data_IF_629159866878
#
_entry.id   IF_629159866878
#
_cell.length_a   1.000
_cell.length_b   1.000
_cell.length_c   1.000
_cell.angle_alpha   90.00
_cell.angle_beta   90.00
_cell.angle_gamma   90.00
#
_symmetry.space_group_name_H-M   'P 1'
#
loop_
_entity.id
_entity.type
_entity.pdbx_description
1 polymer ?
#
# COMPACT_ATOMS: atom_id res chain seq x y z
N UNK A 1 -6.97 1.85 -0.77
CA UNK A 1 -6.08 2.30 -1.64
C UNK A 1 -6.38 1.70 -2.76
N UNK A 2 -6.65 2.80 -4.29
CA UNK A 2 -7.64 2.17 -5.31
C UNK A 2 -6.49 2.44 -6.66
N UNK A 3 -7.00 1.82 -7.68
CA UNK A 3 -6.21 1.71 -9.22
C UNK A 3 -4.86 1.50 -9.35
N UNK A 4 -4.69 0.52 -8.58
CA UNK A 4 -3.29 -0.02 -7.95
C UNK A 4 -3.18 -1.43 -9.40
N UNK A 5 -2.57 -0.61 -10.59
CA UNK A 5 -2.27 -1.76 -11.84
C UNK A 5 -1.01 -2.84 -11.63
N UNK A 6 -0.99 -3.88 -11.73
CA UNK A 6 -0.29 -4.79 -11.66
C UNK A 6 -0.51 -6.12 -12.52
N UNK A 7 0.39 -7.38 -12.88
CA UNK A 7 0.52 -8.15 -13.66
C UNK A 7 -0.87 -8.80 -13.16
N UNK A 8 -2.04 -9.56 -13.98
CA UNK A 8 -3.10 -10.43 -13.78
C UNK A 8 -2.96 -11.79 -13.04
N UNK A 9 -1.63 -12.12 -12.99
CA UNK A 9 -0.97 -12.79 -12.19
C UNK A 9 -0.99 -13.35 -10.78
N UNK A 10 -1.21 -11.82 -10.41
CA UNK A 10 -1.53 -11.71 -8.86
C UNK A 10 -2.81 -11.54 -8.32
N UNK A 11 -2.48 -12.29 -7.09
CA UNK A 11 -4.25 -12.69 -6.71
C UNK A 11 -4.54 -11.51 -5.58
N UNK A 12 -4.03 -10.76 -5.28
CA UNK A 12 -3.90 -9.64 -4.53
C UNK A 12 -2.92 -8.98 -3.63
N UNK A 13 -3.00 -8.24 -2.29
CA UNK A 13 -1.60 -7.34 -2.02
C UNK A 13 -1.90 -7.92 -0.53
N UNK A 14 -0.53 -7.91 0.04
CA UNK A 14 -0.58 -8.45 1.96
C UNK A 14 0.16 -6.83 2.03
N UNK A 15 -0.81 -5.89 2.81
CA UNK A 15 0.03 -4.84 3.08
C UNK A 15 0.50 -4.96 4.33
N UNK A 16 1.82 -4.29 4.70
CA UNK A 16 2.70 -4.26 5.66
C UNK A 16 2.56 -3.26 6.08
N UNK A 17 2.29 -2.79 7.27
CA UNK A 17 1.92 -1.19 7.72
C UNK A 17 3.00 -0.96 8.89
N UNK A 18 3.77 -0.35 8.62
CA UNK A 18 4.78 0.38 10.08
C UNK A 18 4.19 1.85 10.30
N UNK A 19 4.34 2.28 11.64
CA UNK A 19 3.06 3.28 12.22
C UNK A 19 4.64 3.77 13.46
N UNK A 20 5.03 4.86 13.25
CA UNK A 20 6.16 5.09 14.24
C UNK A 20 6.18 6.86 14.05
N UNK A 21 6.52 7.30 15.32
CA UNK A 21 7.17 8.78 15.05
C UNK A 21 6.47 9.67 14.27
N UNK A 22 5.27 9.68 14.26
CA UNK A 22 4.28 10.73 13.03
C UNK A 22 4.48 10.29 11.70
N UNK A 23 5.22 9.30 11.27
CA UNK A 23 5.15 8.18 10.26
C UNK A 23 4.21 7.63 10.20
N UNK A 24 3.84 7.30 8.53
CA UNK A 24 3.01 5.84 8.39
C UNK A 24 4.00 5.50 7.11
N UNK A 25 4.25 3.78 6.99
CA UNK A 25 4.89 3.70 5.87
C UNK A 25 4.04 2.11 5.67
N UNK A 26 3.43 2.49 4.76
CA UNK A 26 2.61 1.14 3.85
C UNK A 26 3.46 0.46 2.30
N UNK A 27 3.59 -1.03 2.93
CA UNK A 27 4.36 -1.46 1.83
C UNK A 27 3.30 -2.40 1.36
N UNK A 28 3.18 -2.31 -0.29
CA UNK A 28 2.09 -3.41 -0.74
C UNK A 28 2.92 -4.53 -0.86
N UNK A 29 2.98 -5.99 -0.81
CA UNK A 29 3.88 -7.15 -0.60
C UNK A 29 2.65 -8.15 -2.07
N UNK A 30 3.27 -7.97 -3.57
CA UNK A 30 2.40 -8.86 -4.11
C UNK A 30 1.78 -10.42 -3.95
N UNK A 31 0.68 -10.69 -3.81
CA UNK A 31 0.30 -12.54 -3.50
C UNK A 31 0.17 -13.20 -4.88
N UNK A 32 1.07 -14.22 -4.66
CA UNK A 32 0.65 -15.41 -5.71
C UNK A 32 1.94 -15.64 -6.21
N UNK A 33 2.22 -16.53 -7.30
CA UNK A 33 3.78 -17.18 -7.48
C UNK A 33 4.24 -16.38 -8.49
N UNK A 34 5.50 -15.86 -7.98
CA UNK A 34 6.44 -15.02 -8.62
C UNK A 34 6.94 -15.20 -9.84
N UNK A 35 6.82 -16.70 -10.32
CA UNK A 35 7.22 -17.11 -11.79
C UNK A 35 6.08 -17.18 -12.62
N UNK A 36 4.99 -16.63 -12.64
CA UNK A 36 3.78 -16.70 -13.69
C UNK A 36 3.50 -15.23 -14.06
N UNK A 37 3.74 -14.90 -15.22
CA UNK A 37 3.23 -13.83 -16.04
C UNK A 37 2.09 -14.09 -16.61
N UNK A 38 0.67 -13.26 -16.39
CA UNK A 38 -0.55 -12.86 -17.51
C UNK A 38 0.32 -11.97 -18.51
N UNK A 39 -0.36 -12.32 -19.71
CA UNK A 39 -0.40 -11.41 -21.07
C UNK A 39 -1.30 -9.75 -20.70
N UNK A 40 -1.90 -9.75 -19.27
CA UNK A 40 -2.70 -8.63 -19.09
C UNK A 40 -2.46 -8.15 -17.95
N UNK A 41 -2.85 -6.71 -17.74
CA UNK A 41 -2.79 -6.03 -16.25
C UNK A 41 -3.70 -6.05 -15.79
N UNK A 42 -4.31 -6.02 -14.53
CA UNK A 42 -5.21 -5.39 -13.95
C UNK A 42 -5.34 -4.72 -12.82
N UNK A 43 -6.85 -3.82 -12.46
CA UNK A 43 -6.31 -2.76 -11.17
C UNK A 43 -7.27 -3.77 -10.39
N UNK A 44 -6.20 -3.75 -9.01
CA UNK A 44 -6.80 -3.47 -7.48
C UNK A 44 -6.90 -2.77 -6.98
N UNK A 45 -8.18 -3.01 -5.76
CA UNK A 45 -8.33 -2.11 -4.87
C UNK A 45 -7.41 -2.97 -3.18
N UNK A 46 -7.14 -2.21 -2.61
CA UNK A 46 -6.30 -2.39 -1.43
C UNK A 46 -6.93 -1.77 -0.16
N UNK A 47 -7.97 -2.55 0.41
CA UNK A 47 -8.37 -2.01 1.63
C UNK A 47 -8.00 -3.07 3.20
N UNK A 48 -7.73 -2.09 4.04
CA UNK A 48 -7.02 -2.83 5.66
C UNK A 48 -7.29 -1.71 6.47
N UNK A 49 -7.03 -2.61 7.57
CA UNK A 49 -7.22 -1.64 9.12
C UNK A 49 -6.42 -1.59 9.33
N UNK A 50 -5.72 -0.07 9.68
CA UNK A 50 -5.05 0.35 11.03
C UNK A 50 -5.48 0.53 12.32
N UNK A 51 -5.02 -0.08 13.80
CA UNK A 51 -4.94 0.31 15.00
C UNK A 51 -4.28 0.96 15.21
N UNK A 52 -4.10 1.30 16.77
CA UNK A 52 -3.21 1.90 17.49
C UNK A 52 -2.62 3.91 17.06
N UNK A 53 -3.80 4.22 16.17
CA UNK A 53 -3.22 5.50 15.89
C UNK A 53 -4.07 6.48 16.52
N UNK A 54 -3.31 7.57 17.08
CA UNK A 54 -3.82 8.50 17.91
C UNK A 54 -4.26 9.96 16.77
N UNK A 55 -5.42 10.48 16.87
CA UNK A 55 -5.97 11.51 16.52
C UNK A 55 -5.10 12.23 15.83
N UNK A 56 -4.59 12.68 14.09
CA UNK A 56 -3.48 13.66 14.07
C UNK A 56 -3.03 13.53 12.69
N UNK A 57 -2.07 14.39 12.39
CA UNK A 57 -1.28 14.00 10.86
C UNK A 57 -0.33 13.45 10.77
N UNK A 58 -0.34 12.65 9.76
CA UNK A 58 1.08 11.72 9.89
C UNK A 58 1.57 11.90 8.40
N UNK A 59 2.60 12.04 8.35
CA UNK A 59 3.55 11.56 6.89
C UNK A 59 3.33 10.14 6.57
N UNK A 60 2.50 10.16 5.24
CA UNK A 60 2.36 8.25 4.81
C UNK A 60 2.89 8.25 3.81
N UNK A 61 3.57 7.15 3.54
CA UNK A 61 4.49 6.58 2.79
C UNK A 61 3.77 5.35 2.10
N UNK A 62 3.23 5.32 1.05
CA UNK A 62 3.12 3.81 0.34
C UNK A 62 3.61 3.16 -1.02
N UNK A 63 4.73 2.58 -0.91
CA UNK A 63 5.46 1.52 -1.44
C UNK A 63 5.06 0.17 -2.45
N UNK A 64 5.14 0.12 -3.28
CA UNK A 64 5.07 -1.01 -3.85
C UNK A 64 6.27 -2.15 -3.80
N UNK A 65 6.21 -3.46 -3.56
CA UNK A 65 7.40 -4.24 -3.44
C UNK A 65 7.27 -5.53 -4.50
N UNK A 66 8.44 -6.20 -4.49
CA UNK A 66 8.36 -7.65 -4.74
C UNK A 66 7.53 -8.58 -4.24
N UNK A 67 7.51 -9.48 -4.82
CA UNK A 67 6.92 -10.93 -3.83
C UNK A 67 7.60 -11.42 -2.43
N UNK A 68 8.83 -10.89 -2.62
CA UNK A 68 9.73 -10.83 -1.63
C UNK A 68 9.77 -9.43 0.37
N UNK A 69 8.91 -8.96 -0.54
CA UNK A 69 8.66 -7.58 -0.05
C UNK A 69 9.83 -6.75 -0.25
N UNK A 70 11.22 -6.78 -0.75
CA UNK A 70 11.94 -5.62 -1.19
C UNK A 70 11.23 -4.41 -2.03
N UNK A 71 11.69 -3.50 -1.95
CA UNK A 71 10.96 -2.10 -2.61
C UNK A 71 12.40 -1.10 -2.80
N UNK A 72 11.90 -0.62 -3.62
CA UNK A 72 13.17 0.71 -3.71
C UNK A 72 12.47 2.23 -2.74
N UNK A 73 13.19 2.15 -1.32
CA UNK A 73 12.92 3.24 -0.39
C UNK A 73 12.56 4.94 -0.84
N UNK A 74 13.44 5.08 -2.28
CA UNK A 74 13.86 6.75 -2.93
C UNK A 74 12.10 6.93 -3.75
N UNK A 75 11.34 5.54 -4.19
CA UNK A 75 10.27 6.02 -4.88
C UNK A 75 9.38 4.98 -4.57
N UNK A 76 8.20 6.21 -3.22
CA UNK A 76 6.65 5.68 -2.93
C UNK A 76 5.92 5.49 -4.46
N UNK A 77 5.27 5.39 -4.56
CA UNK A 77 4.10 5.11 -5.41
C UNK A 77 2.59 6.59 -4.46
N UNK A 78 2.86 6.64 -3.52
CA UNK A 78 2.12 7.50 -2.82
C UNK A 78 3.29 7.87 -1.73
N UNK A 79 3.16 9.79 -1.55
CA UNK A 79 3.61 10.30 -0.77
C UNK A 79 2.91 11.54 -0.34
N UNK A 80 2.66 11.88 0.99
CA UNK A 80 1.71 12.96 1.64
C UNK A 80 1.00 13.13 3.26
N UNK A 81 1.03 13.90 3.71
CA UNK A 81 0.36 14.15 4.82
C UNK A 81 -1.13 14.22 4.79
N UNK A 82 -1.27 13.22 5.89
CA UNK A 82 -2.97 12.83 5.67
C UNK A 82 -3.24 12.98 7.44
N UNK A 83 -4.51 13.54 7.50
CA UNK A 83 -5.14 13.39 8.78
C UNK A 83 -5.90 12.43 9.48
N UNK A 84 -5.30 11.40 10.23
CA UNK A 84 -6.36 10.76 10.41
C UNK A 84 -7.15 10.86 11.47
N UNK A 85 -8.59 10.34 12.11
CA UNK A 85 -9.66 10.70 12.87
C UNK A 85 -9.75 9.03 13.02
N UNK A 86 -10.13 8.74 14.60
CA UNK A 86 -10.59 7.14 14.65
C UNK A 86 -12.37 7.10 13.73
N UNK A 87 -11.78 5.69 13.40
CA UNK A 87 -13.10 5.08 13.13
C UNK A 87 -13.63 5.88 11.98
N UNK A 88 -12.87 6.62 11.05
CA UNK A 88 -12.94 7.42 9.17
C UNK A 88 -12.34 6.05 8.03
N UNK A 89 -12.97 6.27 7.20
CA UNK A 89 -12.14 5.36 6.05
C UNK A 89 -11.18 6.20 5.42
N UNK A 90 -9.96 6.40 4.97
CA UNK A 90 -9.84 6.99 3.84
C UNK A 90 -9.30 6.22 2.66
N UNK A 91 -9.41 7.06 1.28
CA UNK A 91 -9.06 6.54 0.14
C UNK A 91 -7.57 7.14 -0.11
N UNK A 92 -6.60 6.28 -0.74
CA UNK A 92 -5.32 6.85 -1.42
C UNK A 92 -5.45 6.33 -3.04
N UNK A 93 -5.69 7.18 -4.03
CA UNK A 93 -5.43 6.86 -5.38
C UNK A 93 -3.98 7.04 -5.34
N UNK A 94 -3.60 5.42 -5.84
CA UNK A 94 -2.11 5.59 -6.58
C UNK A 94 -1.72 5.96 -7.68
N UNK A 95 -0.62 6.58 -7.71
CA UNK A 95 -0.16 7.07 -9.18
C UNK A 95 0.50 5.62 -9.34
#
# INVERSE_FOLDING_TARGET
MTDLQANCAVNGFSPQVHAQDGEIRIVLIPLGDSTIEADCMCNYNVSFNLSNLFSGTYHVMVYRSDFSGKYDSAKPCYEGNMSFVPNKNMEIELK
#
